data_IF_162451433174
#
_entry.id   IF_162451433174
#
_cell.length_a   1.000
_cell.length_b   1.000
_cell.length_c   1.000
_cell.angle_alpha   90.00
_cell.angle_beta   90.00
_cell.angle_gamma   90.00
#
_symmetry.space_group_name_H-M   'P 1'
#
loop_
_entity.id
_entity.type
_entity.pdbx_description
1 polymer ?
#
# COMPACT_ATOMS: atom_id res chain seq x y z
N UNK A 1 10.93 0.86 4.52
CA UNK A 1 11.61 1.49 3.32
C UNK A 1 11.30 2.71 3.07
N UNK A 2 11.89 3.88 3.16
CA UNK A 2 11.45 5.46 2.40
C UNK A 2 11.83 5.83 1.44
N UNK A 3 11.14 6.27 0.66
CA UNK A 3 11.79 6.93 -0.69
C UNK A 3 12.35 8.30 -0.67
N UNK A 4 12.76 8.84 -2.19
CA UNK A 4 13.44 9.91 -1.89
C UNK A 4 13.16 11.22 -0.83
N UNK A 5 11.42 11.34 -0.52
CA UNK A 5 11.10 12.35 0.52
C UNK A 5 11.07 11.57 1.95
N UNK A 6 11.64 10.74 2.09
CA UNK A 6 11.68 10.46 3.56
C UNK A 6 9.83 9.51 4.10
N UNK A 7 9.49 9.23 3.04
CA UNK A 7 8.33 8.37 3.13
C UNK A 7 8.29 7.65 3.56
N UNK A 8 7.71 6.46 4.43
CA UNK A 8 7.88 5.08 4.47
C UNK A 8 6.41 4.52 3.69
N UNK A 9 7.41 3.74 2.93
CA UNK A 9 6.48 2.20 2.04
C UNK A 9 6.46 1.38 2.19
N UNK A 10 5.69 0.50 1.83
CA UNK A 10 5.84 -1.08 1.86
C UNK A 10 6.16 -1.64 0.74
N UNK A 11 6.64 -1.99 0.39
CA UNK A 11 6.90 -3.13 -1.41
C UNK A 11 6.16 -4.59 -0.56
N UNK A 12 5.01 -4.93 -1.35
CA UNK A 12 4.22 -5.69 -0.94
C UNK A 12 3.58 -6.78 -1.85
N UNK A 13 4.23 -7.85 -2.70
CA UNK A 13 3.40 -8.65 -3.49
C UNK A 13 2.32 -9.00 -3.14
N UNK A 14 1.02 -9.11 -3.95
CA UNK A 14 -0.31 -9.70 -3.21
C UNK A 14 -0.08 -11.31 -3.08
N UNK A 15 0.85 -11.95 -4.14
CA UNK A 15 0.93 -12.81 -3.35
C UNK A 15 1.77 -13.22 -2.16
N UNK A 16 2.33 -12.31 -1.80
CA UNK A 16 3.25 -12.60 -0.29
C UNK A 16 2.36 -12.11 0.94
N UNK A 17 1.34 -10.87 0.80
CA UNK A 17 0.24 -10.62 1.81
C UNK A 17 -0.74 -12.12 1.79
N UNK A 18 -1.38 -12.32 0.39
CA UNK A 18 -2.10 -13.82 0.99
C UNK A 18 -1.54 -14.62 1.30
N UNK A 19 -0.23 -15.11 1.37
CA UNK A 19 0.20 -16.18 1.92
C UNK A 19 0.29 -15.70 3.41
N UNK A 20 0.66 -14.62 4.07
CA UNK A 20 0.49 -14.24 5.34
C UNK A 20 -0.49 -14.27 5.95
N UNK A 21 -1.82 -13.68 5.41
CA UNK A 21 -2.91 -13.29 5.52
C UNK A 21 -3.43 -14.84 5.57
N UNK A 22 -3.25 -15.65 5.28
CA UNK A 22 -3.83 -17.21 4.18
C UNK A 22 -5.15 -16.76 3.49
N UNK A 23 -5.17 -15.85 3.12
CA UNK A 23 -6.09 -15.57 2.56
C UNK A 23 -5.94 -15.82 0.80
N UNK A 24 -7.08 -15.64 -0.50
CA UNK A 24 -7.20 -15.66 -1.22
C UNK A 24 -6.29 -14.38 -1.91
N UNK A 25 -5.87 -14.57 -2.98
CA UNK A 25 -5.42 -13.29 -3.95
C UNK A 25 -6.72 -12.57 -4.43
N UNK A 26 -7.86 -13.04 -4.50
CA UNK A 26 -8.75 -12.16 -4.30
C UNK A 26 -9.54 -11.52 -3.86
N UNK A 27 -9.82 -11.67 -2.83
CA UNK A 27 -9.71 -11.35 -1.77
C UNK A 27 -8.56 -10.04 -1.02
N UNK A 28 -7.73 -10.77 -1.19
CA UNK A 28 -6.12 -9.03 -1.04
C UNK A 28 -6.64 -8.44 -2.01
N UNK A 29 -6.35 -8.45 -3.44
CA UNK A 29 -7.08 -7.81 -4.33
C UNK A 29 -7.82 -6.85 -3.84
N UNK A 30 -9.43 -7.25 -3.09
CA UNK A 30 -10.56 -6.62 -2.96
C UNK A 30 -10.29 -5.65 -1.78
N UNK A 31 -10.07 -6.15 -0.75
CA UNK A 31 -9.19 -5.38 0.48
C UNK A 31 -8.52 -4.25 0.12
N UNK A 32 -6.91 -4.67 -0.93
CA UNK A 32 -6.74 -3.37 -0.87
C UNK A 32 -7.09 -2.33 -1.75
N UNK A 33 -8.24 -2.46 -2.70
CA UNK A 33 -8.88 -1.84 -3.33
C UNK A 33 -9.89 -0.74 -2.68
N UNK A 34 -11.22 -1.65 -1.29
CA UNK A 34 -11.50 -0.95 0.17
C UNK A 34 -10.66 0.26 -0.08
N UNK A 35 -9.37 0.10 0.60
CA UNK A 35 -8.58 0.68 1.38
C UNK A 35 -8.05 1.88 0.64
N UNK A 36 -7.73 1.60 -0.87
CA UNK A 36 -7.67 2.56 -1.38
C UNK A 36 -8.27 3.85 -1.42
N UNK A 37 -9.83 3.15 -2.08
CA UNK A 37 -11.24 4.06 -1.74
C UNK A 37 -11.26 4.91 -0.29
N UNK A 38 -11.20 4.40 0.84
CA UNK A 38 -10.93 4.72 1.88
C UNK A 38 -10.33 5.85 2.22
N UNK A 39 -9.32 5.79 1.02
CA UNK A 39 -8.36 7.16 1.51
C UNK A 39 -7.04 6.45 2.31
N UNK A 40 -6.82 5.43 2.89
CA UNK A 40 -6.08 4.49 3.80
C UNK A 40 -4.92 4.04 3.22
N UNK A 41 -4.91 3.96 2.19
CA UNK A 41 -3.89 3.64 1.47
C UNK A 41 -3.71 4.16 0.07
N UNK A 42 -2.23 4.72 -0.54
CA UNK A 42 -2.00 5.04 -1.51
C UNK A 42 -0.80 3.92 -1.91
N UNK A 43 -1.08 3.18 -3.38
CA UNK A 43 -0.48 2.84 -4.51
C UNK A 43 0.03 3.33 -5.39
N UNK A 44 1.58 2.94 -5.99
CA UNK A 44 2.06 3.67 -6.68
C UNK A 44 3.03 2.46 -7.26
N UNK A 45 2.97 2.06 -8.23
CA UNK A 45 3.45 1.54 -9.43
C UNK A 45 4.73 1.72 -9.61
N UNK A 46 5.75 0.45 -9.56
CA UNK A 46 7.59 0.61 -9.63
C UNK A 46 7.59 0.38 -11.28
N UNK A 47 6.80 -0.45 -11.88
CA UNK A 47 7.44 -0.90 -13.10
C UNK A 47 6.90 -2.56 -13.75
N UNK A 48 6.72 -2.84 -14.47
CA UNK A 48 6.32 -4.03 -15.32
C UNK A 48 7.21 -5.35 -14.52
N UNK A 49 6.63 -6.06 -13.49
CA UNK A 49 7.20 -7.22 -12.90
C UNK A 49 7.33 -6.79 -11.18
N UNK A 50 7.44 -5.72 -10.96
CA UNK A 50 7.79 -4.78 -9.86
C UNK A 50 6.50 -5.39 -8.69
N UNK A 51 6.35 -5.19 -7.76
CA UNK A 51 5.80 -4.84 -6.76
C UNK A 51 5.69 -3.88 -6.67
N UNK A 52 4.15 -3.38 -6.30
CA UNK A 52 3.88 -1.84 -6.18
C UNK A 52 4.38 -1.14 -5.07
N UNK A 53 4.55 -0.20 -4.44
CA UNK A 53 4.77 0.51 -3.19
C UNK A 53 3.57 0.86 -2.97
N UNK A 54 3.32 0.27 -1.45
CA UNK A 54 2.02 1.08 -0.72
C UNK A 54 2.15 1.57 0.28
N UNK A 55 1.84 2.95 0.18
CA UNK A 55 1.73 3.69 1.40
C UNK A 55 0.88 4.12 2.24
N UNK A 56 1.06 4.16 3.60
CA UNK A 56 -0.27 3.98 4.66
C UNK A 56 -0.74 5.21 5.34
N UNK A 57 -1.75 6.25 4.61
CA UNK A 57 -1.90 7.38 5.38
C UNK A 57 -3.11 6.61 6.46
N UNK A 58 -2.48 7.85 7.49
CA UNK A 58 -3.14 7.76 8.77
C UNK A 58 -4.48 8.98 8.50
N UNK A 59 -6.20 8.63 8.74
CA UNK A 59 -6.92 9.32 8.89
C UNK A 59 -6.95 10.42 9.97
N UNK A 60 -7.37 11.41 9.97
CA UNK A 60 -7.01 13.27 10.45
C UNK A 60 -5.79 13.37 10.91
N UNK A 61 -4.36 13.20 10.01
CA UNK A 61 -3.42 13.42 9.56
C UNK A 61 -3.28 14.06 8.39
N UNK A 62 -3.86 14.62 7.54
CA UNK A 62 -4.05 15.54 6.56
C UNK A 62 -2.35 16.77 6.26
N UNK A 63 -2.02 16.90 7.72
CA UNK A 63 -0.90 17.88 7.24
C UNK A 63 0.76 16.84 7.39
N UNK A 64 0.24 15.54 8.08
CA UNK A 64 1.75 15.44 8.65
C UNK A 64 2.79 14.74 7.29
N UNK A 65 2.38 14.92 6.31
CA UNK A 65 3.35 14.59 4.90
C UNK A 65 4.31 15.79 4.50
N UNK A 66 3.91 17.11 4.50
CA UNK A 66 3.89 18.37 4.12
C UNK A 66 4.78 19.28 4.66
N UNK A 67 5.34 19.04 6.30
CA UNK A 67 6.38 19.87 6.87
C UNK A 67 7.61 19.18 6.88
#
# INVERSE_FOLDING_TARGET
>A
QEDENGILFVCFPVTAIAAVLSRSSMTVKRSLNELETAGLIMRVRQGIGEPNRIYVLIPGKEDAALA
#
